data_IF_624769038196
#
_entry.id   IF_624769038196
#
_cell.length_a   1.000
_cell.length_b   1.000
_cell.length_c   1.000
_cell.angle_alpha   90.00
_cell.angle_beta   90.00
_cell.angle_gamma   90.00
#
_symmetry.space_group_name_H-M   'P 1'
#
loop_
_entity.id
_entity.type
_entity.pdbx_description
1 polymer ?
#
# COMPACT_ATOMS: atom_id res chain seq x y z
N UNK A 1 12.25 -1.51 7.55
CA UNK A 1 11.61 -2.17 6.20
C UNK A 1 9.86 -2.04 6.02
N UNK A 2 9.61 -0.77 5.10
CA UNK A 2 8.08 -0.84 5.69
C UNK A 2 7.79 -1.15 3.65
N UNK A 3 6.48 -2.44 3.60
CA UNK A 3 6.38 -2.69 2.35
C UNK A 3 4.57 -2.24 2.57
N UNK A 4 4.57 -2.54 1.13
CA UNK A 4 2.62 -2.50 0.00
C UNK A 4 2.67 -2.93 -1.12
N UNK A 5 2.14 -3.37 -1.80
CA UNK A 5 1.66 -3.19 -3.49
C UNK A 5 0.86 -2.30 -4.05
N UNK A 6 1.29 -2.16 -5.26
CA UNK A 6 0.30 -1.49 -5.90
C UNK A 6 -0.69 -1.90 -7.20
N UNK A 7 -0.56 -3.27 -7.44
CA UNK A 7 -0.95 -4.29 -8.15
C UNK A 7 -2.65 -4.10 -7.45
N UNK A 8 -3.47 -4.79 -8.46
CA UNK A 8 -4.78 -4.71 -7.95
C UNK A 8 -5.06 -6.03 -8.42
N UNK A 9 -6.26 -6.51 -7.43
CA UNK A 9 -7.18 -8.03 -8.07
C UNK A 9 -8.30 -6.87 -9.19
N UNK A 10 -8.83 -7.68 -9.90
CA UNK A 10 -9.21 -7.80 -11.35
C UNK A 10 -11.38 -6.82 -10.58
N UNK A 11 -11.42 -5.88 -11.19
CA UNK A 11 -12.85 -5.16 -10.61
C UNK A 11 -13.80 -5.57 -10.50
N UNK A 12 -14.04 -6.94 -10.34
CA UNK A 12 -14.75 -7.58 -10.21
C UNK A 12 -16.54 -6.98 -10.43
N UNK A 13 -17.69 -7.63 -10.68
CA UNK A 13 -18.93 -7.47 -10.55
C UNK A 13 -19.56 -7.67 -9.24
N UNK A 14 -20.87 -7.59 -8.69
CA UNK A 14 -21.41 -7.40 -7.57
C UNK A 14 -21.69 -5.79 -6.70
N UNK A 15 -21.07 -4.93 -7.24
CA UNK A 15 -20.65 -3.80 -6.50
C UNK A 15 -22.67 -3.31 -6.02
N UNK A 16 -22.28 -2.77 -4.69
CA UNK A 16 -23.82 -1.92 -4.77
C UNK A 16 -24.28 -0.89 -5.62
N UNK A 17 -25.41 -0.74 -5.68
CA UNK A 17 -25.77 1.11 -6.06
C UNK A 17 -24.99 2.29 -6.41
N UNK A 18 -24.71 2.87 -6.77
CA UNK A 18 -23.80 4.05 -6.57
C UNK A 18 -22.17 3.58 -6.39
N UNK A 19 -22.24 2.55 -6.05
CA UNK A 19 -20.14 2.06 -5.56
C UNK A 19 -19.79 1.49 -7.03
N UNK A 20 -18.40 1.71 -6.98
CA UNK A 20 -17.83 0.89 -8.15
C UNK A 20 -16.15 0.55 -7.62
N UNK A 21 -15.33 0.09 -8.42
CA UNK A 21 -14.17 -0.19 -8.61
C UNK A 21 -13.11 1.07 -9.00
N UNK A 22 -13.26 2.11 -9.76
CA UNK A 22 -12.98 3.06 -9.68
C UNK A 22 -13.25 4.29 -9.57
N UNK A 23 -14.28 4.41 -9.40
CA UNK A 23 -14.82 5.87 -8.21
C UNK A 23 -14.61 5.64 -7.07
N UNK A 24 -14.03 6.28 -6.48
CA UNK A 24 -13.94 6.45 -5.23
C UNK A 24 -15.40 6.97 -4.29
N UNK A 25 -15.63 6.21 -3.38
CA UNK A 25 -17.04 6.75 -2.72
C UNK A 25 -16.72 6.91 -1.23
N UNK A 26 -17.53 8.19 -0.69
CA UNK A 26 -17.01 8.25 0.58
C UNK A 26 -18.62 7.71 1.35
N UNK A 27 -18.80 7.39 2.12
CA UNK A 27 -20.15 7.25 2.16
C UNK A 27 -20.32 6.12 3.93
N UNK A 28 -20.82 6.89 4.51
CA UNK A 28 -21.00 6.59 6.50
C UNK A 28 -20.00 6.27 6.70
N UNK A 29 -18.98 6.86 6.37
CA UNK A 29 -17.74 7.09 7.06
C UNK A 29 -16.62 6.07 6.67
N UNK A 30 -17.41 5.62 5.69
CA UNK A 30 -16.31 4.61 4.51
C UNK A 30 -16.09 4.72 3.13
N UNK A 31 -14.40 4.47 3.01
CA UNK A 31 -14.05 4.60 1.53
C UNK A 31 -13.88 3.43 0.70
N UNK A 32 -15.15 3.36 -0.03
CA UNK A 32 -15.34 2.54 -1.48
C UNK A 32 -14.63 2.64 -2.61
N UNK A 33 -13.98 1.40 -2.84
CA UNK A 33 -13.15 1.39 -4.16
C UNK A 33 -12.27 0.32 -4.29
N UNK A 34 -11.78 -0.27 -5.62
CA UNK A 34 -10.55 -1.09 -5.64
C UNK A 34 -9.13 -0.73 -5.15
N UNK A 35 -8.56 -1.45 -4.22
CA UNK A 35 -7.68 -0.61 -3.53
C UNK A 35 -7.84 0.04 -2.39
N UNK A 36 -9.31 0.45 -2.27
CA UNK A 36 -9.13 1.18 -0.60
C UNK A 36 -8.45 0.26 0.86
N UNK A 37 -9.01 -1.03 0.34
CA UNK A 37 -8.24 -1.94 1.86
C UNK A 37 -6.78 -3.11 0.84
N UNK A 38 -6.73 -3.10 -0.35
CA UNK A 38 -5.61 -4.44 -0.81
C UNK A 38 -5.50 -3.74 -2.20
N UNK A 39 -4.24 -3.32 -2.38
CA UNK A 39 -3.54 -2.31 -1.08
C UNK A 39 -3.31 -0.86 -2.06
N UNK A 40 -3.18 -0.22 -0.87
CA UNK A 40 -2.43 0.83 -1.51
C UNK A 40 -2.81 2.29 0.00
N UNK A 41 -3.39 1.62 0.54
CA UNK A 41 -3.42 2.27 1.96
C UNK A 41 -1.70 1.97 3.11
N UNK A 42 -1.00 0.99 2.65
CA UNK A 42 -0.35 0.43 3.73
C UNK A 42 1.22 1.53 3.30
N UNK A 43 1.53 1.66 2.39
CA UNK A 43 2.68 2.75 2.13
C UNK A 43 2.38 3.99 2.87
N UNK A 44 1.13 4.75 2.23
CA UNK A 44 0.36 6.28 2.98
C UNK A 44 0.59 5.71 4.08
N UNK A 45 -0.47 4.90 5.03
CA UNK A 45 -0.11 4.61 6.48
C UNK A 45 0.80 4.79 7.30
N UNK A 46 1.63 3.90 6.46
CA UNK A 46 3.09 4.33 6.83
C UNK A 46 4.09 5.40 6.95
N UNK A 47 3.64 6.44 5.75
CA UNK A 47 4.36 7.56 5.64
C UNK A 47 3.83 8.28 7.50
N UNK A 48 2.77 8.23 7.11
CA UNK A 48 1.96 8.99 7.87
C UNK A 48 2.58 8.71 9.29
N UNK A 49 2.52 7.19 9.58
CA UNK A 49 3.12 7.13 11.10
C UNK A 49 4.55 7.65 11.33
N UNK A 50 5.66 7.67 10.40
CA UNK A 50 6.45 7.82 10.53
C UNK A 50 6.66 9.68 10.91
N UNK A 51 5.76 10.67 9.58
CA UNK A 51 5.40 11.74 9.82
C UNK A 51 4.97 12.38 11.48
N UNK A 52 3.80 11.41 11.97
CA UNK A 52 3.70 11.91 12.81
C UNK A 52 4.72 11.89 14.23
N UNK A 53 5.55 10.63 14.10
CA UNK A 53 6.33 10.13 15.37
C UNK A 53 7.61 11.54 15.20
N UNK A 54 7.77 11.85 14.02
CA UNK A 54 8.55 13.22 13.82
C UNK A 54 8.09 14.40 14.31
N UNK A 55 6.80 14.61 14.17
CA UNK A 55 5.96 15.46 14.71
C UNK A 55 5.71 15.73 16.15
N UNK A 56 5.75 14.69 16.73
CA UNK A 56 5.71 14.68 18.02
C UNK A 56 7.49 14.33 18.76
N UNK A 57 8.11 14.62 17.79
CA UNK A 57 9.60 14.49 18.57
C UNK A 57 9.99 13.21 18.94
N UNK A 58 9.52 12.17 18.58
CA UNK A 58 10.04 11.11 18.56
C UNK A 58 11.07 10.47 17.76
N UNK A 59 12.31 9.74 17.98
CA UNK A 59 13.49 9.26 17.64
C UNK A 59 12.64 7.83 16.54
N UNK A 60 13.36 8.38 15.45
CA UNK A 60 12.69 7.47 13.91
C UNK A 60 13.97 6.42 13.33
N UNK A 61 13.92 5.70 13.45
CA UNK A 61 15.06 4.88 12.66
C UNK A 61 14.78 5.33 10.91
N UNK A 62 16.07 4.75 10.14
CA UNK A 62 15.98 4.84 8.95
C UNK A 62 15.17 4.26 8.52
N UNK A 63 14.30 4.49 7.58
CA UNK A 63 13.50 3.70 7.05
C UNK A 63 13.07 3.49 5.22
N UNK A 64 12.80 2.46 5.31
CA UNK A 64 13.11 2.09 3.61
C UNK A 64 11.54 1.86 3.14
N UNK A 65 11.12 2.24 1.88
CA UNK A 65 9.64 1.96 1.68
C UNK A 65 9.98 0.24 0.66
N UNK A 66 9.26 -0.70 -0.01
CA UNK A 66 9.27 -1.25 -0.46
C UNK A 66 8.09 -1.48 -1.40
N UNK A 67 7.17 -0.99 -2.75
CA UNK A 67 6.59 -0.65 -3.44
C UNK A 67 6.82 -1.79 -4.67
N UNK A 68 5.75 -2.77 -4.35
CA UNK A 68 5.53 -3.90 -5.71
C UNK A 68 4.82 -3.98 -6.72
N UNK A 69 4.42 -4.27 -7.90
CA UNK A 69 3.69 -4.52 -8.46
C UNK A 69 3.09 -5.83 -9.31
N UNK A 70 3.75 -6.80 -8.58
CA UNK A 70 3.12 -8.11 -8.69
C UNK A 70 2.66 -9.04 -7.58
N UNK A 71 2.09 -8.44 -6.73
CA UNK A 71 1.71 -9.01 -5.46
C UNK A 71 0.12 -10.01 -5.60
N UNK A 72 -0.71 -9.38 -6.20
CA UNK A 72 -1.81 -10.20 -6.41
C UNK A 72 -1.00 -11.65 -7.50
N UNK A 73 -0.21 -11.29 -8.30
CA UNK A 73 0.09 -12.49 -9.43
C UNK A 73 1.19 -13.53 -8.12
N UNK A 74 1.65 -13.46 -7.21
CA UNK A 74 2.30 -13.81 -5.63
C UNK A 74 3.84 -13.72 -6.04
N UNK A 75 4.12 -12.20 -6.56
CA UNK A 75 5.10 -12.06 -6.37
C UNK A 75 6.37 -12.61 -7.05
N UNK A 76 6.73 -12.81 -8.31
CA UNK A 76 7.25 -13.81 -8.83
C UNK A 76 8.70 -13.65 -8.49
N UNK A 77 9.07 -12.01 -8.73
CA UNK A 77 10.43 -11.17 -8.46
C UNK A 77 10.64 -10.88 -7.25
N UNK A 78 9.81 -10.70 -6.29
CA UNK A 78 10.24 -10.29 -5.04
C UNK A 78 11.62 -10.02 -4.76
N UNK A 79 12.23 -11.39 -4.05
CA UNK A 79 12.71 -12.12 -3.51
C UNK A 79 13.57 -11.54 -4.01
N UNK A 80 13.88 -11.50 -5.69
CA UNK A 80 15.20 -11.55 -6.32
C UNK A 80 15.78 -9.74 -6.61
N UNK A 81 14.29 -9.03 -6.11
CA UNK A 81 15.20 -7.46 -6.57
C UNK A 81 15.43 -6.85 -5.18
N UNK A 82 14.63 -7.49 -4.38
CA UNK A 82 15.12 -7.30 -2.83
C UNK A 82 16.52 -7.51 -2.84
N UNK A 83 17.08 -9.18 -3.30
CA UNK A 83 18.27 -9.39 -2.82
C UNK A 83 19.55 -8.49 -3.71
N UNK A 84 18.63 -7.69 -4.78
CA UNK A 84 19.50 -6.71 -6.10
C UNK A 84 19.88 -5.52 -5.29
N UNK A 85 18.59 -4.98 -4.36
CA UNK A 85 18.35 -4.03 -3.85
C UNK A 85 18.99 -3.82 -2.26
N UNK A 86 19.65 -5.14 -1.73
CA UNK A 86 20.08 -5.27 -0.57
C UNK A 86 20.96 -3.76 0.21
N UNK A 87 21.83 -3.70 -0.70
CA UNK A 87 22.92 -2.13 -0.22
C UNK A 87 22.07 -1.12 0.06
N UNK A 88 21.01 -1.01 -0.98
CA UNK A 88 20.13 0.70 -0.43
C UNK A 88 19.04 0.33 0.61
N UNK A 89 18.86 -1.34 1.16
CA UNK A 89 17.95 -1.46 2.26
C UNK A 89 18.65 -1.85 3.69
N UNK A 90 20.18 -2.20 3.68
CA UNK A 90 20.48 -1.79 4.97
C UNK A 90 20.70 -0.86 5.75
#
# INVERSE_FOLDING_TARGET
MLYGHLDKMPWMDGWHEGLGPITPVLKDGHLYGRGGADDGYSFLTSMLAIKNAHLQGAPTPRCVVVLESEEESGSPHLVQLLKEAKDIIK
#
